data_IF_034387425379
#
_entry.id   IF_034387425379
#
_cell.length_a   1.000
_cell.length_b   1.000
_cell.length_c   1.000
_cell.angle_alpha   90.00
_cell.angle_beta   90.00
_cell.angle_gamma   90.00
#
_symmetry.space_group_name_H-M   'P 1'
#
loop_
_entity.id
_entity.type
_entity.pdbx_description
1 polymer ?
#
# COMPACT_ATOMS: atom_id res chain seq x y z
N UNK A 1 -13.27 -12.28 -27.80
CA UNK A 1 -12.58 -13.46 -26.60
C UNK A 1 -12.37 -12.34 -25.60
N UNK A 2 -12.43 -12.96 -24.41
CA UNK A 2 -12.39 -12.69 -23.00
C UNK A 2 -10.83 -12.61 -23.01
N UNK A 3 -10.02 -11.46 -22.74
CA UNK A 3 -9.03 -11.22 -22.47
C UNK A 3 -8.96 -11.78 -21.15
N UNK A 4 -7.84 -12.88 -20.61
CA UNK A 4 -7.34 -13.15 -19.90
C UNK A 4 -7.08 -12.16 -17.81
N UNK A 5 -7.53 -12.27 -17.10
CA UNK A 5 -7.32 -10.90 -16.15
C UNK A 5 -6.35 -11.66 -15.58
N UNK A 6 -5.43 -10.67 -14.78
CA UNK A 6 -3.85 -10.54 -14.35
C UNK A 6 -4.39 -9.47 -13.32
N UNK A 7 -4.01 -9.84 -12.24
CA UNK A 7 -3.97 -8.85 -11.11
C UNK A 7 -2.57 -8.91 -10.19
N UNK A 8 -1.34 -8.00 -10.54
CA UNK A 8 -0.56 -8.24 -9.99
C UNK A 8 -0.14 -6.35 -8.74
N UNK A 9 0.59 -6.58 -8.03
CA UNK A 9 0.90 -5.94 -6.83
C UNK A 9 2.31 -5.05 -6.35
N UNK A 10 2.39 -4.65 -6.33
CA UNK A 10 3.88 -4.40 -5.04
C UNK A 10 2.97 -4.48 -3.85
N UNK A 11 3.99 -4.27 -2.55
CA UNK A 11 3.80 -3.97 -1.63
C UNK A 11 3.27 -2.43 -1.36
N UNK A 12 2.25 -2.32 -0.55
CA UNK A 12 2.15 -0.63 -0.08
C UNK A 12 3.32 -0.36 1.00
N UNK A 13 4.04 0.65 0.64
CA UNK A 13 5.23 1.67 1.12
C UNK A 13 4.83 2.04 2.25
N UNK A 14 5.54 2.18 3.08
CA UNK A 14 5.80 2.52 4.80
C UNK A 14 6.53 3.74 3.87
N UNK A 15 5.40 5.20 4.58
CA UNK A 15 5.79 6.19 4.15
C UNK A 15 6.02 7.32 5.80
N UNK A 16 6.49 6.89 6.22
CA UNK A 16 7.49 7.59 7.66
C UNK A 16 8.33 8.29 7.08
N UNK A 17 8.99 8.13 6.03
CA UNK A 17 10.20 8.53 5.47
C UNK A 17 10.18 9.06 4.02
N UNK A 18 11.25 9.26 3.34
CA UNK A 18 11.46 9.57 1.83
C UNK A 18 11.32 8.24 1.27
N UNK A 19 11.30 8.05 0.02
CA UNK A 19 11.33 6.80 -0.44
C UNK A 19 12.85 6.60 -0.90
N UNK A 20 13.52 5.36 -1.70
CA UNK A 20 15.16 5.24 -1.47
C UNK A 20 14.91 3.80 -2.71
N UNK A 21 15.92 3.14 -2.62
CA UNK A 21 16.11 2.91 -3.86
C UNK A 21 15.48 1.14 -3.96
N UNK A 22 15.13 0.20 -2.54
CA UNK A 22 14.34 -0.39 -2.73
C UNK A 22 12.84 -0.73 -3.09
N UNK A 23 12.31 0.96 -2.61
CA UNK A 23 11.01 0.88 -3.30
C UNK A 23 10.64 1.24 -4.33
N UNK A 24 11.94 2.01 -5.33
CA UNK A 24 12.11 1.67 -6.46
C UNK A 24 12.15 0.67 -7.48
N UNK A 25 13.05 -0.31 -7.09
CA UNK A 25 13.48 -1.88 -7.45
C UNK A 25 11.96 -2.28 -7.33
N UNK A 26 11.18 -2.52 -6.59
CA UNK A 26 10.13 -2.93 -6.49
C UNK A 26 9.13 -2.37 -7.60
N UNK A 27 8.55 -1.08 -7.12
CA UNK A 27 7.70 -0.84 -8.85
C UNK A 27 8.53 -1.44 -10.01
N UNK A 28 9.55 -0.70 -10.45
CA UNK A 28 10.21 -1.61 -11.54
C UNK A 28 10.11 -2.94 -11.70
N UNK A 29 10.57 -3.70 -10.92
CA UNK A 29 10.23 -5.29 -11.30
C UNK A 29 8.73 -5.80 -11.56
N UNK A 30 7.51 -5.45 -10.63
CA UNK A 30 6.55 -5.22 -10.57
C UNK A 30 6.07 -4.82 -12.19
N UNK A 31 6.11 -3.28 -12.35
CA UNK A 31 5.95 -3.15 -13.64
C UNK A 31 6.98 -3.92 -14.87
N UNK A 32 7.55 -4.36 -14.42
CA UNK A 32 8.19 -5.22 -15.77
C UNK A 32 7.21 -6.34 -16.08
N UNK A 33 6.61 -7.07 -15.40
CA UNK A 33 5.34 -8.23 -15.05
C UNK A 33 4.36 -7.74 -15.86
N UNK A 34 4.09 -6.58 -15.15
CA UNK A 34 2.64 -6.22 -15.77
C UNK A 34 2.96 -5.55 -17.09
N UNK A 35 3.57 -4.52 -17.68
CA UNK A 35 3.78 -4.90 -18.87
C UNK A 35 3.72 -5.81 -19.82
N UNK A 36 4.90 -7.30 -19.20
CA UNK A 36 4.62 -8.26 -20.07
C UNK A 36 3.42 -8.63 -20.55
N UNK A 37 2.67 -8.99 -19.08
CA UNK A 37 1.04 -9.54 -19.37
C UNK A 37 0.13 -8.67 -19.93
N UNK A 38 0.93 -7.66 -20.02
CA UNK A 38 -0.61 -6.39 -21.38
C UNK A 38 -0.35 -6.94 -22.29
N UNK A 39 1.45 -7.29 -22.76
CA UNK A 39 1.91 -7.25 -24.42
C UNK A 39 1.70 -8.72 -24.69
N UNK A 40 1.24 -9.94 -23.57
CA UNK A 40 0.67 -11.14 -24.08
C UNK A 40 -0.71 -11.29 -24.06
N UNK A 41 -1.27 -9.77 -24.12
CA UNK A 41 -2.79 -9.66 -24.65
C UNK A 41 -3.48 -9.91 -22.96
N UNK A 42 -2.88 -10.00 -22.33
CA UNK A 42 -3.99 -10.36 -20.52
C UNK A 42 -4.58 -8.60 -20.54
N UNK A 43 -5.48 -8.61 -19.75
CA UNK A 43 -6.41 -7.43 -19.23
C UNK A 43 -5.65 -7.30 -17.86
N UNK A 44 -4.63 -6.53 -17.59
CA UNK A 44 -3.79 -6.33 -16.69
C UNK A 44 -4.86 -5.36 -15.33
N UNK A 45 -4.65 -5.44 -14.03
CA UNK A 45 -4.77 -4.51 -13.39
C UNK A 45 -3.54 -4.62 -11.95
N UNK A 46 -2.72 -3.34 -12.07
CA UNK A 46 -1.87 -3.34 -11.43
C UNK A 46 -1.63 -1.98 -10.21
N UNK A 47 -1.36 -2.94 -9.18
CA UNK A 47 -1.96 -1.90 -7.90
C UNK A 47 -0.81 -0.97 -7.16
N UNK A 48 -0.54 -0.49 -6.76
CA UNK A 48 0.75 0.32 -5.64
C UNK A 48 0.10 1.12 -4.97
N UNK A 49 1.21 1.88 -4.03
CA UNK A 49 0.32 2.44 -2.86
C UNK A 49 0.94 2.81 -1.29
N UNK A 50 0.58 3.27 -0.56
CA UNK A 50 1.06 3.70 0.81
C UNK A 50 0.29 2.88 1.78
N UNK A 51 0.92 2.89 3.00
CA UNK A 51 0.62 2.28 4.27
C UNK A 51 1.01 3.19 5.37
N UNK A 52 0.01 3.91 5.87
CA UNK A 52 0.11 5.27 6.37
C UNK A 52 -0.46 5.27 7.70
N UNK A 53 -1.09 3.85 8.24
CA UNK A 53 -1.00 4.22 10.18
C UNK A 53 -0.31 3.41 10.80
N UNK A 54 -0.14 3.36 12.34
CA UNK A 54 0.82 2.87 12.69
C UNK A 54 1.60 3.69 13.61
N UNK A 55 2.52 3.03 14.62
CA UNK A 55 3.33 3.98 15.88
C UNK A 55 4.54 5.31 15.12
N UNK A 56 5.15 4.30 14.65
CA UNK A 56 6.53 5.00 13.52
C UNK A 56 5.65 5.99 12.46
N UNK A 57 4.38 5.86 12.05
CA UNK A 57 3.96 7.35 11.66
C UNK A 57 3.73 8.63 12.68
N UNK A 58 2.92 7.73 13.65
CA UNK A 58 2.51 8.79 14.46
C UNK A 58 4.55 9.34 15.31
N UNK A 59 5.20 8.59 15.37
CA UNK A 59 6.22 9.11 16.25
C UNK A 59 6.84 9.97 15.09
N UNK A 60 7.02 9.66 13.88
CA UNK A 60 7.38 10.76 12.84
C UNK A 60 6.72 12.27 12.92
N UNK A 61 5.85 12.19 12.93
CA UNK A 61 4.56 13.28 13.05
C UNK A 61 4.98 14.21 14.06
N UNK A 62 4.93 13.68 15.24
CA UNK A 62 5.48 14.06 15.88
C UNK A 62 6.79 14.96 16.20
N UNK A 63 7.77 14.06 16.43
CA UNK A 63 9.01 15.05 15.96
C UNK A 63 8.91 15.95 15.14
N UNK A 64 8.02 15.65 13.97
CA UNK A 64 8.17 17.11 12.60
C UNK A 64 7.48 17.69 13.11
N UNK A 65 6.14 17.84 14.16
CA UNK A 65 5.40 18.81 14.81
C UNK A 65 4.09 19.21 14.38
N UNK A 66 4.16 18.23 13.23
CA UNK A 66 2.73 17.97 12.52
C UNK A 66 1.90 16.69 12.59
N UNK A 67 0.99 16.94 12.40
CA UNK A 67 -0.26 15.28 11.98
C UNK A 67 0.19 14.47 11.61
N UNK A 68 -0.37 13.31 11.55
CA UNK A 68 -0.13 11.82 11.16
C UNK A 68 -0.14 11.86 9.48
N UNK A 69 -2.00 12.34 9.82
CA UNK A 69 -2.35 12.51 8.21
C UNK A 69 -1.61 13.46 7.26
N UNK A 70 -1.30 14.84 7.75
CA UNK A 70 -0.18 15.57 6.82
C UNK A 70 1.21 15.87 6.63
N UNK A 71 1.98 14.33 7.69
CA UNK A 71 2.85 13.68 7.31
C UNK A 71 2.22 12.58 5.81
N UNK A 72 1.38 11.68 6.05
CA UNK A 72 1.11 10.90 5.63
C UNK A 72 0.71 11.20 3.74
N UNK A 73 0.01 12.51 3.85
CA UNK A 73 -0.39 12.94 2.28
C UNK A 73 0.88 13.95 1.97
N UNK A 74 1.98 14.64 2.80
CA UNK A 74 2.64 14.81 2.01
C UNK A 74 3.77 13.36 1.25
N UNK A 75 4.14 12.81 2.10
CA UNK A 75 4.86 11.72 1.85
C UNK A 75 4.30 10.96 0.77
N UNK A 76 3.18 10.66 1.19
CA UNK A 76 2.41 9.70 -0.01
C UNK A 76 2.67 10.28 -1.33
N UNK A 77 2.45 11.67 -1.88
CA UNK A 77 2.76 12.48 -2.45
C UNK A 77 4.01 12.32 -3.45
N UNK A 78 5.62 12.42 -2.94
CA UNK A 78 6.61 11.55 -2.86
C UNK A 78 6.60 10.17 -3.25
N UNK A 79 6.25 9.35 -2.92
CA UNK A 79 6.30 8.03 -3.51
C UNK A 79 5.57 8.11 -4.62
N UNK A 80 4.22 8.84 -4.67
CA UNK A 80 3.30 8.62 -6.11
C UNK A 80 4.65 9.51 -7.09
N UNK A 81 5.05 10.35 -6.87
CA UNK A 81 6.16 11.40 -8.21
C UNK A 81 7.43 10.38 -8.14
N UNK A 82 7.54 9.70 -7.38
CA UNK A 82 8.79 8.20 -7.35
C UNK A 82 8.56 7.39 -8.41
N UNK A 83 6.90 6.50 -7.79
CA UNK A 83 6.84 5.74 -8.81
C UNK A 83 6.33 6.41 -10.79
N UNK A 84 5.99 7.84 -10.63
CA UNK A 84 5.70 8.28 -12.32
C UNK A 84 7.06 8.31 -12.49
N UNK A 85 8.21 9.05 -11.64
CA UNK A 85 9.43 9.13 -12.51
C UNK A 85 10.10 7.49 -12.56
N UNK A 86 10.26 6.78 -12.42
CA UNK A 86 10.36 5.30 -12.86
C UNK A 86 9.53 4.39 -14.33
N UNK A 87 8.77 5.46 -14.29
CA UNK A 87 7.62 5.22 -15.66
C UNK A 87 6.53 4.20 -14.97
N UNK A 88 5.95 3.91 -13.52
CA UNK A 88 5.29 3.07 -13.27
C UNK A 88 3.84 3.38 -14.48
N UNK A 89 3.27 2.31 -14.95
CA UNK A 89 2.27 1.81 -15.48
C UNK A 89 1.07 1.07 -14.78
N UNK A 90 1.24 1.58 -12.95
CA UNK A 90 0.37 0.91 -11.91
C UNK A 90 -1.07 2.17 -12.21
N UNK A 91 -1.80 0.58 -12.55
CA UNK A 91 -3.58 1.37 -12.90
C UNK A 91 -4.46 2.10 -11.68
N UNK A 92 -3.77 1.59 -10.58
CA UNK A 92 -4.43 2.40 -9.29
C UNK A 92 -3.05 3.02 -8.53
N UNK A 93 -2.95 3.61 -7.77
CA UNK A 93 -2.25 4.25 -6.80
C UNK A 93 -3.47 4.10 -5.09
N UNK A 94 -3.38 3.08 -4.11
CA UNK A 94 -4.11 3.11 -2.71
C UNK A 94 -3.43 3.80 -1.74
N UNK A 95 -4.16 4.22 -0.99
CA UNK A 95 -3.58 4.65 0.38
C UNK A 95 -4.78 4.38 1.39
N UNK A 96 -3.89 4.07 2.15
CA UNK A 96 -4.89 3.01 3.82
C UNK A 96 -5.46 4.27 4.46
N UNK A 97 -5.82 5.22 3.97
CA UNK A 97 -6.70 6.89 4.78
C UNK A 97 -7.67 6.90 3.97
N UNK A 98 -7.84 5.97 2.65
CA UNK A 98 -9.14 5.97 1.59
C UNK A 98 -10.42 5.33 2.70
N UNK A 99 -11.44 6.07 2.51
CA UNK A 99 -13.00 5.59 3.36
C UNK A 99 -13.13 4.19 2.53
N UNK A 100 -12.81 3.65 1.47
CA UNK A 100 -13.02 2.22 0.49
C UNK A 100 -12.08 1.34 1.38
N UNK A 101 -11.27 1.71 1.70
CA UNK A 101 -10.06 1.20 2.09
C UNK A 101 -10.55 0.48 3.62
N UNK A 102 -10.86 1.54 4.62
CA UNK A 102 -11.05 1.04 6.02
C UNK A 102 -12.65 -0.02 6.12
N UNK A 103 -13.47 0.55 5.34
CA UNK A 103 -14.70 -0.11 4.72
C UNK A 103 -14.28 -2.13 4.22
N UNK A 104 -13.51 -2.01 4.16
CA UNK A 104 -12.88 -3.24 3.29
C UNK A 104 -12.14 -3.90 4.79
N UNK A 105 -11.26 -3.14 5.02
CA UNK A 105 -10.76 -4.10 6.41
C UNK A 105 -11.92 -4.21 7.62
N UNK A 106 -13.04 -3.29 7.63
CA UNK A 106 -13.83 -3.47 8.87
C UNK A 106 -14.81 -5.14 8.21
N UNK A 107 -14.99 -4.83 6.51
CA UNK A 107 -15.51 -6.04 6.46
C UNK A 107 -15.29 -7.56 6.42
N UNK A 108 -13.78 -7.56 6.17
CA UNK A 108 -12.43 -8.80 6.57
C UNK A 108 -12.59 -8.69 8.32
N UNK A 109 -12.52 -7.83 9.08
CA UNK A 109 -12.76 -8.22 10.51
C UNK A 109 -14.15 -8.35 10.84
N UNK A 110 -14.90 -7.84 10.49
CA UNK A 110 -16.37 -8.48 10.78
C UNK A 110 -16.60 -9.86 9.93
N UNK A 111 -16.14 -10.70 9.45
CA UNK A 111 -16.10 -11.94 8.38
C UNK A 111 -15.69 -12.57 9.33
N UNK A 112 -14.18 -12.37 9.84
CA UNK A 112 -13.43 -13.37 10.78
C UNK A 112 -13.63 -13.18 12.42
N UNK A 113 -14.51 -12.14 12.53
CA UNK A 113 -15.50 -12.36 14.05
C UNK A 113 -16.54 -13.27 14.15
N UNK A 114 -17.45 -12.83 12.82
CA UNK A 114 -18.64 -14.32 12.65
C UNK A 114 -18.40 -15.54 12.68
N UNK A 115 -16.93 -15.89 12.50
CA UNK A 115 -16.62 -16.85 11.67
C UNK A 115 -15.82 -17.78 13.37
N UNK A 116 -16.10 -16.59 14.16
CA UNK A 116 -15.16 -17.01 15.52
C UNK A 116 -13.43 -17.14 15.92
N UNK A 117 -13.00 -16.62 14.74
CA UNK A 117 -11.34 -16.53 14.35
C UNK A 117 -10.54 -15.51 15.42
N UNK A 118 -11.67 -14.61 15.73
CA UNK A 118 -11.08 -13.30 16.74
C UNK A 118 -11.62 -13.42 18.06
N UNK A 119 -10.20 -13.58 19.30
CA UNK A 119 -10.94 -13.71 20.33
C UNK A 119 -10.03 -12.47 21.27
N UNK A 120 -10.36 -12.01 22.54
CA UNK A 120 -9.61 -11.07 23.20
C UNK A 120 -8.46 -11.98 23.70
N UNK A 121 -7.18 -11.83 23.88
CA UNK A 121 -6.71 -12.02 25.02
C UNK A 121 -5.11 -10.92 25.20
N UNK A 122 -4.55 -11.41 26.66
CA UNK A 122 -3.18 -10.54 26.49
C UNK A 122 -2.22 -10.75 25.93
N UNK A 123 -1.74 -10.10 24.99
CA UNK A 123 0.00 -10.11 24.87
C UNK A 123 0.81 -9.85 25.90
N UNK A 124 1.85 -9.96 26.37
CA UNK A 124 3.42 -10.03 26.65
C UNK A 124 3.88 -10.87 26.29
N UNK A 125 5.20 -9.47 25.89
CA UNK A 125 6.56 -9.92 24.88
C UNK A 125 7.23 -8.63 24.59
N UNK A 126 8.23 -8.71 24.22
CA UNK A 126 8.65 -7.40 23.17
C UNK A 126 8.22 -7.54 21.69
N UNK A 127 8.12 -5.99 21.53
CA UNK A 127 7.32 -5.43 20.11
C UNK A 127 8.25 -4.77 19.69
N UNK A 128 8.42 -4.88 18.43
CA UNK A 128 9.15 -3.84 17.27
C UNK A 128 8.06 -2.38 16.42
#
# INVERSE_FOLDING_TARGET
>A
MSRDKFYITTPIFYPNGKPHIGHAYTVIATDALARFQRLDGKDVFFLTGTDEHGLKMQQTAEKEGITPLALADRNSAIFRAMTEAMGGSNDQYIRTTEPRHYESCQAIWKAMAANGDIYLDRYSGWYS
#
